data_IF_914891351931
#
_entry.id   IF_914891351931
#
_cell.length_a   1.000
_cell.length_b   1.000
_cell.length_c   1.000
_cell.angle_alpha   90.00
_cell.angle_beta   90.00
_cell.angle_gamma   90.00
#
_symmetry.space_group_name_H-M   'P 1'
#
loop_
_entity.id
_entity.type
_entity.pdbx_description
1 polymer ?
#
# COMPACT_ATOMS: atom_id res chain seq x y z
N UNK A 1 -25.12 -4.50 30.42
CA UNK A 1 -23.97 -5.90 29.99
C UNK A 1 -23.28 -6.20 31.31
N UNK A 2 -23.14 -7.65 31.23
CA UNK A 2 -22.08 -8.72 31.81
C UNK A 2 -20.67 -7.74 32.38
N UNK A 3 -20.15 -7.35 31.11
CA UNK A 3 -18.59 -7.44 31.08
C UNK A 3 -17.80 -8.55 31.37
N UNK A 4 -18.60 -9.38 31.06
CA UNK A 4 -17.92 -11.22 30.88
C UNK A 4 -17.30 -11.96 29.32
N UNK A 5 -17.76 -10.90 28.40
CA UNK A 5 -17.57 -11.44 27.02
C UNK A 5 -16.51 -12.68 27.18
N UNK A 6 -14.78 -11.68 27.56
CA UNK A 6 -13.79 -12.47 27.05
C UNK A 6 -13.56 -13.86 27.95
N UNK A 7 -14.69 -14.21 29.64
CA UNK A 7 -14.66 -15.20 30.05
C UNK A 7 -15.17 -16.35 29.74
N UNK A 8 -15.98 -16.00 28.93
CA UNK A 8 -17.16 -16.90 28.63
C UNK A 8 -16.49 -17.79 26.82
N UNK A 9 -15.83 -16.92 26.15
CA UNK A 9 -15.32 -17.08 25.19
C UNK A 9 -13.70 -18.04 25.57
N UNK A 10 -13.22 -17.29 26.69
CA UNK A 10 -12.41 -18.40 27.23
C UNK A 10 -12.46 -19.88 27.48
N UNK A 11 -13.95 -19.90 28.56
CA UNK A 11 -14.26 -21.01 28.50
C UNK A 11 -14.83 -21.79 27.47
N UNK A 12 -14.95 -21.50 26.26
CA UNK A 12 -14.90 -22.30 25.13
C UNK A 12 -14.59 -22.52 24.18
N UNK A 13 -13.05 -22.00 24.16
CA UNK A 13 -11.54 -22.37 23.43
C UNK A 13 -10.92 -23.39 24.49
N UNK A 14 -11.04 -23.30 25.99
CA UNK A 14 -10.75 -24.63 26.63
C UNK A 14 -11.28 -25.81 27.07
N UNK A 15 -12.79 -25.81 26.17
CA UNK A 15 -13.70 -26.93 25.97
C UNK A 15 -13.43 -27.02 24.62
N UNK A 16 -11.98 -27.03 23.74
CA UNK A 16 -12.04 -27.69 22.43
C UNK A 16 -12.80 -28.44 21.73
N UNK A 17 -12.51 -30.00 22.38
CA UNK A 17 -13.57 -30.81 22.23
C UNK A 17 -15.08 -30.47 21.89
N UNK A 18 -15.65 -30.23 22.45
CA UNK A 18 -17.32 -29.48 22.45
C UNK A 18 -16.91 -28.53 21.35
N UNK A 19 -16.13 -27.54 21.61
CA UNK A 19 -15.95 -26.17 19.71
C UNK A 19 -15.75 -27.31 18.93
N UNK A 20 -14.86 -28.16 18.91
CA UNK A 20 -14.66 -29.20 17.60
C UNK A 20 -15.96 -29.98 16.93
N UNK A 21 -17.22 -29.48 17.28
CA UNK A 21 -18.31 -30.51 17.43
C UNK A 21 -19.20 -29.31 16.38
N UNK A 22 -18.60 -27.82 15.88
CA UNK A 22 -19.17 -26.86 15.57
C UNK A 22 -17.92 -26.46 14.19
N UNK A 23 -17.27 -26.44 14.89
CA UNK A 23 -15.94 -25.90 13.88
C UNK A 23 -15.18 -26.59 13.39
N UNK A 24 -14.58 -26.32 12.32
CA UNK A 24 -13.51 -26.84 11.58
C UNK A 24 -12.27 -26.90 12.31
N UNK A 25 -11.34 -27.76 12.09
CA UNK A 25 -10.04 -27.68 12.49
C UNK A 25 -9.29 -26.29 12.47
N UNK A 26 -9.23 -25.83 11.03
CA UNK A 26 -8.30 -24.80 10.11
C UNK A 26 -9.53 -23.49 10.74
N UNK A 27 -10.63 -23.86 11.36
CA UNK A 27 -11.28 -21.95 11.97
C UNK A 27 -10.31 -21.61 12.74
N UNK A 28 -10.78 -19.83 12.88
CA UNK A 28 -9.88 -19.05 13.56
C UNK A 28 -10.39 -19.11 15.27
N UNK A 29 -11.33 -20.26 15.84
CA UNK A 29 -11.54 -20.16 16.97
C UNK A 29 -10.73 -21.92 17.39
N UNK A 30 -10.15 -22.05 16.43
CA UNK A 30 -9.86 -23.73 16.52
C UNK A 30 -8.25 -23.69 16.91
N UNK A 31 -7.82 -22.68 16.31
CA UNK A 31 -6.09 -22.33 16.01
C UNK A 31 -6.16 -21.15 16.78
N UNK A 32 -4.47 -21.10 17.40
CA UNK A 32 -3.89 -19.71 18.00
C UNK A 32 -4.60 -18.57 18.26
N UNK A 33 -5.17 -18.02 16.80
CA UNK A 33 -5.88 -16.67 16.70
C UNK A 33 -7.01 -16.66 17.88
N UNK A 34 -7.65 -17.61 17.88
CA UNK A 34 -9.13 -17.78 18.86
C UNK A 34 -8.54 -16.88 20.74
N UNK A 35 -7.89 -17.56 21.05
CA UNK A 35 -6.66 -17.54 22.04
C UNK A 35 -6.44 -15.85 22.18
N UNK A 36 -5.83 -15.06 21.14
CA UNK A 36 -5.27 -13.92 20.96
C UNK A 36 -6.47 -13.01 21.01
N UNK A 37 -7.67 -13.37 20.02
CA UNK A 37 -8.85 -12.78 20.26
C UNK A 37 -9.26 -12.46 21.65
N UNK A 38 -9.53 -13.34 22.39
CA UNK A 38 -9.73 -13.58 23.80
C UNK A 38 -9.05 -12.85 24.21
N UNK A 39 -7.97 -12.71 24.91
CA UNK A 39 -6.74 -12.09 25.24
C UNK A 39 -6.70 -9.97 24.83
N UNK A 40 -7.34 -10.22 23.75
CA UNK A 40 -7.84 -8.79 22.87
C UNK A 40 -9.24 -8.48 23.91
N UNK A 41 -9.84 -9.32 23.88
CA UNK A 41 -11.37 -8.81 24.54
C UNK A 41 -11.67 -8.45 25.98
N UNK A 42 -10.24 -8.81 26.72
CA UNK A 42 -10.10 -8.53 28.32
C UNK A 42 -9.98 -6.94 28.44
N UNK A 43 -9.78 -6.35 27.73
CA UNK A 43 -9.55 -4.70 27.39
C UNK A 43 -11.25 -4.43 26.91
N UNK A 44 -12.47 -4.78 26.98
CA UNK A 44 -13.90 -4.40 26.83
C UNK A 44 -14.31 -4.40 27.96
N UNK A 45 -13.67 -5.07 29.19
CA UNK A 45 -14.11 -5.46 30.87
C UNK A 45 -13.97 -3.88 31.15
N UNK A 46 -12.96 -3.10 31.00
CA UNK A 46 -13.02 -1.64 31.52
C UNK A 46 -13.74 -0.72 30.93
N UNK A 47 -14.81 -0.98 29.40
CA UNK A 47 -15.84 -0.61 29.13
C UNK A 47 -17.15 0.08 29.57
N UNK A 48 -17.92 1.17 29.70
CA UNK A 48 -18.73 1.09 30.24
C UNK A 48 -19.65 1.44 29.08
N UNK A 49 -20.35 -0.10 28.65
CA UNK A 49 -21.12 0.33 27.57
C UNK A 49 -22.99 -0.51 27.40
N UNK A 50 -23.86 0.71 27.43
CA UNK A 50 -25.18 0.55 28.03
C UNK A 50 -25.86 0.18 26.22
N UNK A 51 -25.62 -1.25 26.18
CA UNK A 51 -26.62 -1.76 25.49
C UNK A 51 -28.36 -2.22 25.59
N UNK A 52 -29.03 -1.55 25.04
CA UNK A 52 -30.29 -1.79 25.27
C UNK A 52 -31.10 -3.24 24.57
N UNK A 53 -31.02 -4.22 25.19
CA UNK A 53 -31.53 -5.05 24.18
C UNK A 53 -33.06 -5.51 24.42
N UNK A 54 -34.00 -4.75 25.38
CA UNK A 54 -35.12 -4.61 25.34
C UNK A 54 -35.86 -3.54 24.11
N UNK A 55 -36.24 -4.25 23.53
CA UNK A 55 -37.29 -3.00 22.01
C UNK A 55 -36.60 -3.32 21.06
N UNK A 56 -35.70 -3.89 20.79
CA UNK A 56 -34.34 -4.19 19.76
C UNK A 56 -34.70 -5.28 19.11
N UNK A 57 -35.04 -5.11 17.72
CA UNK A 57 -35.68 -6.56 17.12
C UNK A 57 -34.06 -6.96 16.29
N UNK A 58 -33.79 -7.88 16.89
CA UNK A 58 -32.84 -8.83 16.79
C UNK A 58 -32.61 -10.06 15.59
N UNK A 59 -33.89 -9.97 15.10
CA UNK A 59 -33.98 -10.89 13.83
C UNK A 59 -33.48 -9.85 12.89
N UNK A 60 -34.04 -8.64 13.01
CA UNK A 60 -33.40 -7.91 11.71
C UNK A 60 -31.83 -7.76 11.69
N UNK A 61 -31.71 -6.99 10.79
CA UNK A 61 -29.92 -6.59 10.17
C UNK A 61 -29.12 -6.36 11.38
N UNK A 62 -28.63 -6.27 12.51
CA UNK A 62 -27.65 -5.46 13.44
C UNK A 62 -27.14 -4.72 12.44
N UNK A 63 -27.00 -2.82 12.86
CA UNK A 63 -26.33 -2.00 11.98
C UNK A 63 -24.87 -2.63 11.67
N UNK A 64 -24.83 -2.54 10.46
CA UNK A 64 -23.46 -2.81 9.53
C UNK A 64 -22.27 -1.50 10.13
N UNK A 65 -21.59 -2.42 11.09
CA UNK A 65 -20.22 -1.72 11.11
C UNK A 65 -19.25 -1.73 10.38
N UNK A 66 -19.04 -0.29 10.26
CA UNK A 66 -18.29 0.21 8.94
C UNK A 66 -17.06 0.14 9.49
N UNK A 67 -16.28 -0.93 9.26
CA UNK A 67 -14.77 -1.26 9.45
C UNK A 67 -13.47 -0.76 8.82
N UNK A 68 -13.83 0.40 7.27
CA UNK A 68 -13.18 0.80 6.66
C UNK A 68 -12.58 1.61 7.27
N UNK A 69 -12.85 2.39 7.95
CA UNK A 69 -12.09 3.47 9.13
C UNK A 69 -10.55 2.61 9.73
N UNK A 70 -11.35 1.73 10.39
CA UNK A 70 -9.65 1.00 10.85
C UNK A 70 -9.12 -0.23 10.12
N UNK A 71 -9.52 -0.62 9.43
CA UNK A 71 -8.53 -1.50 8.55
C UNK A 71 -7.85 -0.33 7.41
N UNK A 72 -6.45 -0.49 8.27
CA UNK A 72 -5.81 -0.34 7.27
C UNK A 72 -4.91 -0.64 6.09
N UNK A 73 -5.09 -0.31 4.88
CA UNK A 73 -4.82 -1.22 3.99
C UNK A 73 -3.44 -1.03 3.86
N UNK A 74 -2.84 -2.01 4.24
CA UNK A 74 -1.41 -2.11 4.24
C UNK A 74 -0.79 -1.64 2.48
N UNK A 75 -1.60 -1.83 2.07
CA UNK A 75 -1.61 -1.37 0.17
C UNK A 75 -1.04 0.51 0.31
N UNK A 76 -1.56 1.21 1.05
CA UNK A 76 -1.57 3.06 0.95
C UNK A 76 -0.05 3.25 1.08
N UNK A 77 0.55 2.10 2.29
CA UNK A 77 1.86 2.72 2.34
C UNK A 77 3.16 2.40 1.34
N UNK A 78 2.57 1.15 0.78
CA UNK A 78 3.38 0.70 -0.40
C UNK A 78 3.30 1.41 -1.69
N UNK A 79 1.86 1.90 -2.04
CA UNK A 79 1.97 2.69 -3.21
C UNK A 79 2.37 4.15 -2.85
N UNK A 80 2.10 4.78 -1.32
CA UNK A 80 2.83 5.91 -1.22
C UNK A 80 4.49 6.08 -1.73
N UNK A 81 5.06 4.60 -1.21
CA UNK A 81 6.27 4.72 -1.59
C UNK A 81 7.00 4.31 -2.86
N UNK A 82 6.04 3.92 -3.74
CA UNK A 82 6.16 3.76 -5.18
C UNK A 82 5.79 4.93 -5.95
N UNK A 83 5.04 5.71 -5.19
CA UNK A 83 4.69 7.55 -6.25
C UNK A 83 5.70 7.84 -6.04
N UNK A 84 6.80 8.47 -4.86
CA UNK A 84 7.30 8.66 -4.22
C UNK A 84 8.87 8.59 -5.69
N UNK A 85 8.71 6.80 -5.18
CA UNK A 85 9.96 6.34 -6.43
C UNK A 85 9.69 7.35 -8.18
N UNK A 86 8.45 6.32 -8.25
CA UNK A 86 7.77 7.05 -9.71
C UNK A 86 8.32 8.70 -10.24
N UNK A 87 8.11 9.49 -9.40
CA UNK A 87 8.24 11.10 -9.13
C UNK A 87 9.86 11.23 -9.04
N UNK A 88 10.33 10.57 -9.04
CA UNK A 88 12.15 10.80 -8.97
C UNK A 88 12.80 10.34 -10.11
N UNK A 89 11.99 8.98 -10.85
CA UNK A 89 12.25 8.39 -12.06
C UNK A 89 12.04 9.54 -13.04
N UNK A 90 11.27 9.95 -13.03
CA UNK A 90 10.49 10.94 -13.82
C UNK A 90 11.38 12.24 -14.05
N UNK A 91 11.42 13.09 -12.59
CA UNK A 91 12.28 13.84 -13.02
C UNK A 91 13.98 13.36 -13.72
N UNK A 92 14.57 12.15 -13.03
CA UNK A 92 15.71 11.82 -13.76
C UNK A 92 15.49 11.78 -15.42
N UNK A 93 14.33 11.44 -15.99
CA UNK A 93 13.87 11.17 -17.19
C UNK A 93 14.39 12.03 -17.95
N UNK A 94 13.36 13.52 -17.15
CA UNK A 94 13.15 14.74 -18.16
C UNK A 94 14.56 15.04 -17.77
N UNK A 95 15.56 15.24 -17.11
CA UNK A 95 17.27 15.36 -17.37
C UNK A 95 17.62 15.41 -17.85
N UNK A 96 18.06 13.80 -18.23
CA UNK A 96 18.61 12.85 -19.39
C UNK A 96 17.98 13.39 -21.01
N UNK A 97 16.29 13.43 -21.20
CA UNK A 97 16.25 14.24 -22.27
C UNK A 97 16.41 15.63 -22.88
N UNK A 98 16.49 16.58 -21.77
CA UNK A 98 16.96 17.64 -22.07
C UNK A 98 18.57 17.91 -22.33
N UNK A 99 19.18 17.00 -21.11
CA UNK A 99 20.82 16.82 -21.91
C UNK A 99 20.85 16.52 -22.92
N UNK A 100 19.81 15.24 -23.88
CA UNK A 100 20.57 14.83 -24.88
C UNK A 100 20.35 16.03 -25.56
N UNK A 101 19.01 16.80 -25.71
CA UNK A 101 18.51 17.89 -26.26
C UNK A 101 19.71 19.18 -26.66
N UNK A 102 20.36 19.34 -25.87
CA UNK A 102 21.65 20.04 -25.67
C UNK A 102 22.89 19.70 -26.11
N UNK A 103 23.09 17.98 -26.10
CA UNK A 103 24.02 17.44 -26.64
C UNK A 103 23.54 17.70 -28.72
N UNK A 104 22.82 17.39 -28.61
CA UNK A 104 22.21 17.21 -30.11
C UNK A 104 22.60 18.52 -30.54
N UNK A 105 22.06 19.60 -30.30
CA UNK A 105 22.40 20.95 -30.85
C UNK A 105 23.82 21.33 -31.35
N UNK A 106 24.70 20.81 -30.28
CA UNK A 106 26.31 20.92 -30.04
C UNK A 106 26.64 19.85 -31.48
N UNK A 107 25.96 19.00 -31.42
CA UNK A 107 26.65 18.50 -32.84
C UNK A 107 26.42 18.92 -34.30
N UNK A 108 24.98 18.98 -34.46
CA UNK A 108 24.55 19.71 -35.11
C UNK A 108 25.45 21.61 -35.75
N UNK A 109 25.69 22.03 -34.19
CA UNK A 109 26.75 23.24 -34.40
C UNK A 109 28.35 22.47 -35.14
N UNK A 110 28.62 21.83 -34.29
CA UNK A 110 30.07 21.38 -34.89
C UNK A 110 29.99 20.39 -35.97
N UNK A 111 29.41 20.11 -36.56
CA UNK A 111 29.06 19.65 -37.90
C UNK A 111 28.87 20.58 -38.84
N UNK A 112 27.89 21.67 -39.00
CA UNK A 112 27.85 23.12 -39.61
C UNK A 112 29.73 23.84 -40.01
N UNK A 113 30.34 23.65 -38.42
CA UNK A 113 31.42 24.07 -38.66
C UNK A 113 32.51 22.91 -39.63
N UNK A 114 32.40 22.04 -39.07
CA UNK A 114 33.16 20.93 -40.12
C UNK A 114 33.10 21.36 -41.74
N UNK A 115 31.88 21.81 -41.76
CA UNK A 115 31.16 21.42 -43.41
C UNK A 115 31.40 22.80 -43.75
N UNK A 116 31.66 23.72 -43.03
CA UNK A 116 32.40 25.51 -43.75
C UNK A 116 33.65 25.22 -43.77
N UNK A 117 34.37 24.03 -42.48
CA UNK A 117 36.32 24.44 -42.93
C UNK A 117 36.35 23.84 -44.35
N UNK A 118 35.83 21.71 -44.18
CA UNK A 118 36.24 21.66 -45.51
C UNK A 118 35.73 22.31 -46.89
N UNK A 119 34.41 23.12 -46.64
CA UNK A 119 34.72 24.40 -48.15
C UNK A 119 35.55 25.20 -48.13
N UNK A 120 36.10 25.60 -47.41
CA UNK A 120 36.94 26.68 -46.87
C UNK A 120 38.47 25.87 -47.58
N UNK A 121 38.72 24.90 -47.34
CA UNK A 121 39.84 23.88 -47.42
C UNK A 121 39.78 23.55 -48.97
N UNK A 122 38.50 23.08 -49.40
CA UNK A 122 38.56 22.71 -50.82
C UNK A 122 38.95 23.76 -51.90
N UNK A 123 38.47 25.58 -51.46
CA UNK A 123 38.60 26.46 -52.10
C UNK A 123 40.08 27.04 -52.35
N UNK A 124 40.40 26.99 -50.93
CA UNK A 124 42.22 26.82 -50.87
C UNK A 124 42.81 26.01 -51.63
N UNK A 125 42.91 24.60 -51.39
CA UNK A 125 43.51 24.00 -52.70
C UNK A 125 43.08 24.17 -53.94
N UNK A 126 41.92 24.71 -54.47
CA UNK A 126 41.67 25.40 -55.79
C UNK A 126 42.79 26.24 -56.43
N UNK A 127 42.94 27.47 -55.56
CA UNK A 127 43.52 28.37 -55.39
C UNK A 127 45.09 28.15 -55.53
N UNK A 128 45.93 27.16 -54.89
CA UNK A 128 46.92 26.55 -55.16
C UNK A 128 47.67 25.83 -56.02
N UNK A 129 46.49 25.35 -56.83
CA UNK A 129 47.06 24.44 -58.33
C UNK A 129 46.83 25.21 -59.21
#
# INVERSE_FOLDING_TARGET
MQKKMADYLRCLIIQRDLLSEFYEYHALMMEEEGAVIVGLLVGLNVIDANLCVKGEDLDSQVGVIDFSMYLKNEEDIGNKERNVQIAAILDQKNYVEELNRQLNSTVSSLHSRVDSLEKSNTKLIEEVL
#
